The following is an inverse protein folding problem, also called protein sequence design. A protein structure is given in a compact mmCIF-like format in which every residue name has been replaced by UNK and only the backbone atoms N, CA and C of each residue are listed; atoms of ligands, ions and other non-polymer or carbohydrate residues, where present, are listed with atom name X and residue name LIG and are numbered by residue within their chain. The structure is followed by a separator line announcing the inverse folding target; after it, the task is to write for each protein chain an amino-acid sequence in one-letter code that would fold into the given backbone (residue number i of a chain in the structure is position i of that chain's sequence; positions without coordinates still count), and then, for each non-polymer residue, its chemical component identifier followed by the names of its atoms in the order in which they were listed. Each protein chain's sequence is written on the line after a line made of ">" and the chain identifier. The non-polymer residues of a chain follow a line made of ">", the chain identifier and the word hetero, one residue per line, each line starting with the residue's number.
data_IF_774078263273
#
_entry.id   IF_774078263273
#
_cell.length_a   1.000
_cell.length_b   1.000
_cell.length_c   1.000
_cell.angle_alpha   90.00
_cell.angle_beta   90.00
_cell.angle_gamma   90.00
#
_symmetry.space_group_name_H-M   'P 1'
#
loop_
_entity.id
_entity.type
_entity.pdbx_description
1 polymer ?
#
# COMPACT_ATOMS: atom_id res chain seq x y z
N UNK A 1 -2.56 -24.94 -10.11
CA UNK A 1 -3.45 -24.89 -9.35
C UNK A 1 -4.19 -24.19 -9.60
N UNK A 2 -5.90 -24.14 -9.76
CA UNK A 2 -6.91 -23.44 -10.19
C UNK A 2 -7.11 -23.50 -8.74
N UNK A 3 -7.61 -21.90 -8.07
CA UNK A 3 -7.91 -21.50 -6.72
C UNK A 3 -9.48 -21.11 -7.08
N UNK A 4 -10.44 -21.53 -6.57
CA UNK A 4 -11.39 -21.19 -6.54
C UNK A 4 -11.93 -19.90 -5.31
N UNK A 5 -12.89 -19.49 -6.79
CA UNK A 5 -13.33 -18.31 -6.69
C UNK A 5 -14.00 -17.46 -4.81
N UNK A 6 -14.61 -18.47 -4.65
CA UNK A 6 -14.90 -18.34 -2.91
C UNK A 6 -13.54 -18.01 -2.14
N UNK A 7 -12.16 -18.75 -2.67
CA UNK A 7 -10.80 -18.40 -1.88
C UNK A 7 -10.67 -16.33 -2.02
N UNK A 8 -11.13 -16.57 -3.45
CA UNK A 8 -10.34 -14.96 -3.97
C UNK A 8 -11.16 -13.87 -2.95
N UNK A 9 -12.27 -14.37 -3.05
CA UNK A 9 -13.45 -13.28 -2.33
C UNK A 9 -13.55 -13.32 -0.86
N UNK A 10 -13.14 -14.17 -0.53
CA UNK A 10 -12.27 -14.23 1.45
C UNK A 10 -11.51 -13.00 1.53
N UNK A 11 -10.46 -13.56 0.83
CA UNK A 11 -8.81 -12.79 0.74
C UNK A 11 -9.60 -11.30 0.45
N UNK A 12 -9.78 -11.00 -1.09
CA UNK A 12 -10.22 -8.68 -1.26
C UNK A 12 -11.27 -8.20 0.07
N UNK A 13 -12.46 -9.22 0.58
CA UNK A 13 -12.88 -9.14 1.12
C UNK A 13 -12.51 -9.04 2.51
N UNK A 14 -11.69 -9.69 2.89
CA UNK A 14 -10.61 -9.56 4.48
C UNK A 14 -9.92 -8.35 4.07
N UNK A 15 -9.31 -8.10 3.09
CA UNK A 15 -8.57 -7.02 2.71
C UNK A 15 -8.97 -5.77 2.73
N UNK A 16 -10.61 -5.42 2.50
CA UNK A 16 -11.20 -4.56 2.38
C UNK A 16 -11.81 -4.10 3.77
N UNK A 17 -12.50 -5.23 4.31
CA UNK A 17 -12.95 -5.00 5.72
C UNK A 17 -11.42 -4.25 6.63
N UNK A 18 -10.45 -4.86 6.79
CA UNK A 18 -9.49 -4.17 7.57
C UNK A 18 -9.47 -3.21 7.04
N UNK A 19 -9.05 -2.86 5.80
CA UNK A 19 -8.87 -1.46 5.35
C UNK A 19 -9.90 -0.37 5.54
N UNK A 20 -11.01 -0.57 5.70
CA UNK A 20 -12.57 0.28 5.79
C UNK A 20 -12.63 0.62 7.18
N UNK A 21 -12.40 -0.89 8.14
CA UNK A 21 -12.52 -0.58 9.81
C UNK A 21 -10.87 0.43 10.27
N UNK A 22 -9.77 0.15 9.63
CA UNK A 22 -8.96 0.86 9.86
C UNK A 22 -8.74 2.55 9.63
N UNK A 23 -9.08 2.89 8.28
CA UNK A 23 -9.41 3.79 7.94
C UNK A 23 -10.11 5.04 8.97
N UNK A 24 -11.46 4.05 9.38
CA UNK A 24 -12.49 4.79 9.90
C UNK A 24 -12.05 4.98 11.42
N UNK A 25 -11.46 4.36 12.20
CA UNK A 25 -10.44 4.23 13.63
C UNK A 25 -9.20 5.39 13.31
N UNK A 26 -8.86 5.60 12.05
CA UNK A 26 -7.83 6.43 11.98
C UNK A 26 -8.75 7.96 11.76
N UNK A 27 -10.00 8.02 10.73
CA UNK A 27 -10.53 9.41 10.34
C UNK A 27 -11.18 9.74 11.72
N UNK A 28 -11.92 8.73 12.72
CA UNK A 28 -13.21 9.19 13.61
C UNK A 28 -12.46 10.23 14.42
N UNK A 29 -11.14 10.67 14.94
CA UNK A 29 -10.37 11.70 15.35
C UNK A 29 -10.42 13.28 14.79
N UNK A 30 -10.63 13.53 13.43
CA UNK A 30 -11.16 14.51 12.74
C UNK A 30 -11.31 14.23 11.22
N UNK A 31 -12.76 13.78 11.05
CA UNK A 31 -13.01 13.19 9.89
C UNK A 31 -12.99 14.04 9.07
N UNK A 32 -13.46 15.25 9.20
CA UNK A 32 -13.81 16.11 7.78
C UNK A 32 -11.37 16.34 6.98
N UNK A 33 -10.76 16.49 7.74
CA UNK A 33 -9.57 16.36 6.93
C UNK A 33 -9.06 15.34 6.57
N UNK A 34 -9.41 14.15 7.59
CA UNK A 34 -9.48 12.41 6.89
C UNK A 34 -9.87 12.03 5.46
N UNK A 35 -11.55 12.54 5.79
CA UNK A 35 -12.09 12.45 4.74
C UNK A 35 -11.63 13.14 3.58
N UNK A 36 -11.42 14.16 3.53
CA UNK A 36 -10.64 15.06 2.31
C UNK A 36 -9.49 14.15 1.90
N UNK A 37 -8.69 13.68 2.70
CA UNK A 37 -7.23 13.49 2.21
C UNK A 37 -7.91 11.50 1.35
N UNK A 38 -8.75 10.87 2.46
CA UNK A 38 -8.70 9.92 1.68
C UNK A 38 -10.06 10.12 0.61
N UNK A 39 -10.57 10.61 0.05
CA UNK A 39 -11.39 11.18 -1.22
C UNK A 39 -9.92 11.20 -2.64
N UNK A 40 -9.40 12.01 -2.07
CA UNK A 40 -8.45 12.69 -2.55
C UNK A 40 -7.20 11.54 -3.07
N UNK A 41 -7.34 10.98 -2.41
CA UNK A 41 -6.15 9.98 -2.31
C UNK A 41 -7.01 8.57 -3.19
N UNK A 42 -8.24 8.12 -2.90
CA UNK A 42 -9.00 6.91 -3.57
C UNK A 42 -8.80 7.45 -4.85
N UNK A 43 -9.59 8.92 -5.43
CA UNK A 43 -9.67 9.44 -6.60
C UNK A 43 -8.39 9.35 -7.62
N UNK A 44 -6.97 10.13 -7.23
CA UNK A 44 -5.95 9.82 -7.71
C UNK A 44 -5.43 8.68 -8.02
N UNK A 45 -5.20 7.58 -6.62
CA UNK A 45 -5.40 6.38 -7.15
C UNK A 45 -5.94 5.13 -8.14
N UNK A 46 -7.23 5.46 -8.45
CA UNK A 46 -8.37 5.05 -9.42
C UNK A 46 -7.62 5.88 -10.75
N UNK A 47 -7.46 6.80 -10.72
CA UNK A 47 -6.73 7.20 -11.91
C UNK A 47 -6.01 6.73 -12.77
N UNK A 48 -4.50 7.14 -11.79
CA UNK A 48 -3.61 6.24 -12.28
C UNK A 48 -3.67 4.54 -12.56
N UNK A 49 -4.10 4.38 -11.65
CA UNK A 49 -4.55 3.11 -11.79
C UNK A 49 -5.19 2.45 -13.47
N UNK A 50 -6.35 3.68 -13.62
CA UNK A 50 -6.74 3.39 -14.90
C UNK A 50 -6.03 3.62 -16.12
N UNK A 51 -5.29 4.71 -15.71
CA UNK A 51 -4.22 4.83 -16.99
C UNK A 51 -3.11 3.85 -17.05
N UNK A 52 -2.60 3.52 -16.51
CA UNK A 52 -1.87 2.65 -15.94
C UNK A 52 -2.30 1.19 -16.92
N UNK A 53 -3.25 0.59 -16.64
CA UNK A 53 -3.98 -0.20 -17.23
C UNK A 53 -4.87 -0.17 -18.71
N UNK A 54 -5.10 0.91 -18.87
CA UNK A 54 -5.47 1.62 -20.44
C UNK A 54 -3.73 1.33 -20.91
N UNK A 55 -3.08 1.82 -20.90
CA UNK A 55 -1.50 1.89 -21.52
C UNK A 55 -0.92 0.21 -21.87
N UNK A 56 -1.71 -0.26 -21.15
CA UNK A 56 -1.26 -1.79 -21.02
C UNK A 56 -0.61 -2.11 -19.62
N UNK A 57 0.12 -1.55 -19.11
CA UNK A 57 1.44 -1.82 -18.23
C UNK A 57 1.01 -3.03 -16.96
N UNK A 58 -0.14 -3.64 -17.02
CA UNK A 58 -0.83 -4.71 -16.37
C UNK A 58 -2.33 -4.20 -16.48
N UNK A 59 -2.49 -5.78 -16.28
CA UNK A 59 -3.97 -6.29 -15.77
C UNK A 59 -4.56 -7.10 -14.78
N UNK A 60 -5.40 -6.72 -14.39
CA UNK A 60 -6.56 -7.58 -12.95
C UNK A 60 -7.52 -8.82 -13.71
N UNK A 61 -6.99 -9.85 -13.87
CA UNK A 61 -7.49 -11.14 -14.49
C UNK A 61 -8.98 -11.42 -13.35
N UNK A 62 -8.48 -10.90 -12.58
CA UNK A 62 -9.56 -12.04 -10.90
C UNK A 62 -10.15 -10.61 -10.12
N UNK A 63 -11.25 -10.35 -9.57
CA UNK A 63 -11.46 -8.88 -8.74
C UNK A 63 -12.71 -9.33 -8.19
N UNK A 64 -12.84 -8.66 -7.34
CA UNK A 64 -14.74 -8.47 -6.68
C UNK A 64 -15.39 -7.90 -7.04
N UNK A 65 -15.12 -7.05 -8.40
CA UNK A 65 -16.44 -6.50 -9.27
C UNK A 65 -15.08 -6.79 -10.43
N UNK A 66 -16.24 -8.06 -11.38
CA UNK A 66 -16.00 -8.36 -12.64
C UNK A 66 -15.36 -7.39 -13.99
N UNK A 67 -16.96 -6.77 -13.54
CA UNK A 67 -16.66 -5.60 -14.91
C UNK A 67 -15.87 -4.78 -14.96
N UNK A 68 -15.39 -4.32 -14.37
CA UNK A 68 -14.52 -2.99 -13.86
C UNK A 68 -13.03 -3.18 -14.21
N UNK A 69 -11.94 -2.48 -15.23
CA UNK A 69 -11.22 -2.77 -15.84
C UNK A 69 -10.10 -2.61 -14.79
N UNK A 70 -10.03 -2.19 -13.53
CA UNK A 70 -9.39 -2.39 -12.19
C UNK A 70 -10.11 -2.52 -11.29
N UNK A 71 -9.42 -3.29 -9.60
CA UNK A 71 -9.93 -3.96 -8.72
C UNK A 71 -10.51 -2.15 -7.59
N UNK A 72 -11.86 -1.85 -8.37
CA UNK A 72 -12.19 -0.89 -7.63
C UNK A 72 -12.77 -0.63 -6.73
N UNK A 73 -12.68 -1.53 -5.91
CA UNK A 73 -13.16 -1.46 -4.02
C UNK A 73 -11.90 -1.64 -3.12
N UNK A 74 -10.71 -2.63 -4.01
CA UNK A 74 -9.65 -2.07 -3.14
C UNK A 74 -9.13 -1.01 -3.16
N UNK A 75 -9.06 -0.34 -4.37
CA UNK A 75 -8.49 0.83 -5.07
C UNK A 75 -9.14 1.98 -4.20
N UNK A 76 -10.58 1.91 -3.63
CA UNK A 76 -11.24 2.60 -3.07
C UNK A 76 -10.71 2.95 -1.41
N UNK A 77 -10.83 1.69 -1.30
CA UNK A 77 -10.62 1.26 0.49
C UNK A 77 -8.91 0.96 1.03
N UNK A 78 -8.05 0.05 0.37
CA UNK A 78 -6.61 -0.63 0.51
C UNK A 78 -6.11 0.92 0.46
N UNK A 79 -5.81 1.39 -0.67
CA UNK A 79 -5.29 2.28 -0.80
C UNK A 79 -4.99 3.80 0.05
N UNK A 80 -6.06 4.36 0.22
CA UNK A 80 -6.44 5.40 1.00
C UNK A 80 -6.12 5.20 2.54
N UNK A 81 -6.25 3.46 2.75
CA UNK A 81 -6.05 3.61 3.81
C UNK A 81 -4.90 3.19 4.30
N UNK A 82 -3.38 2.76 3.48
CA UNK A 82 -2.54 3.14 3.65
C UNK A 82 -1.68 4.22 3.45
N UNK A 83 -2.79 5.38 2.54
CA UNK A 83 -2.16 7.16 3.01
C UNK A 83 -2.55 7.77 4.17
N UNK A 84 -3.71 6.88 4.52
CA UNK A 84 -4.27 7.40 6.27
C UNK A 84 -3.25 7.26 7.64
N UNK A 85 -2.69 5.75 7.13
CA UNK A 85 -1.94 5.86 7.80
C UNK A 85 -0.62 6.03 8.11
N UNK A 86 -0.14 5.87 7.03
CA UNK A 86 1.17 7.27 6.43
C UNK A 86 1.34 8.56 7.02
N UNK A 87 0.33 9.18 6.54
CA UNK A 87 0.11 11.04 7.10
C UNK A 87 -0.44 10.85 8.69
N UNK A 88 -0.85 9.88 9.30
CA UNK A 88 -1.19 9.92 10.87
C UNK A 88 -0.26 9.36 11.50
N UNK A 89 0.74 8.17 11.37
CA UNK A 89 1.49 7.50 11.75
C UNK A 89 3.17 8.66 11.45
N UNK A 90 3.18 8.70 10.95
CA UNK A 90 4.70 9.09 10.17
C UNK A 90 5.72 10.05 11.17
N UNK A 91 6.92 9.60 11.34
CA UNK A 91 7.62 10.71 12.62
C UNK A 91 7.89 12.16 12.03
N UNK A 92 8.07 12.92 13.07
CA UNK A 92 8.14 14.54 12.61
C UNK A 92 9.35 14.91 11.83
N UNK A 93 10.31 13.96 12.64
CA UNK A 93 11.51 14.52 11.20
C UNK A 93 11.37 13.57 10.09
N UNK A 94 12.14 13.90 9.04
CA UNK A 94 12.27 14.10 7.77
C UNK A 94 13.55 12.64 7.75
N UNK A 95 14.31 12.64 8.46
CA UNK A 95 15.15 11.62 8.82
C UNK A 95 14.64 10.00 9.50
N UNK A 96 13.52 10.59 10.06
CA UNK A 96 12.90 8.88 10.41
C UNK A 96 12.04 8.63 9.59
N UNK A 97 11.46 9.35 8.42
CA UNK A 97 9.93 9.15 7.71
C UNK A 97 10.70 8.62 6.23
N UNK A 98 11.84 8.48 6.22
CA UNK A 98 12.47 8.10 4.95
C UNK A 98 12.24 6.33 5.16
N UNK A 99 12.96 5.76 6.43
CA UNK A 99 12.94 4.60 6.90
C UNK A 99 11.59 3.81 7.60
N UNK A 100 10.49 4.78 8.00
CA UNK A 100 8.87 4.21 7.82
C UNK A 100 8.41 4.23 6.90
N UNK A 101 8.35 4.93 5.71
CA UNK A 101 7.72 5.10 4.13
C UNK A 101 8.61 3.90 3.33
N UNK A 102 9.97 3.44 3.57
CA UNK A 102 10.63 2.31 3.10
C UNK A 102 10.04 1.13 3.61
N UNK A 103 9.45 1.49 5.00
CA UNK A 103 8.76 -0.30 5.40
C UNK A 103 7.43 -0.28 4.91
N UNK A 104 6.86 0.42 4.58
CA UNK A 104 5.26 0.54 4.28
C UNK A 104 5.50 0.04 2.71
N UNK A 105 6.69 0.96 1.99
CA UNK A 105 6.62 0.18 0.83
C UNK A 105 7.26 -1.06 0.29
N UNK A 106 7.66 -1.56 1.21
CA UNK A 106 8.09 -2.97 1.16
C UNK A 106 6.53 -3.51 1.61
N UNK A 107 5.98 -3.39 2.59
CA UNK A 107 5.00 -4.22 2.54
C UNK A 107 3.49 -4.45 1.57
N UNK A 108 3.64 -3.24 1.25
CA UNK A 108 3.15 -2.82 -0.25
C UNK A 108 3.11 -4.01 -1.31
N UNK A 109 4.29 -3.63 -1.14
CA UNK A 109 5.47 -4.56 -2.57
C UNK A 109 5.14 -5.84 -2.42
N UNK A 110 5.38 -6.72 -1.07
CA UNK A 110 5.10 -7.91 -0.57
C UNK A 110 3.57 -8.45 -0.63
N UNK A 111 2.57 -7.35 -0.98
CA UNK A 111 1.40 -7.82 -1.01
C UNK A 111 0.92 -7.99 -2.14
N UNK A 112 1.58 -6.79 -3.06
CA UNK A 112 1.06 -7.08 -4.83
C UNK A 112 2.03 -8.13 -5.34
N UNK A 113 3.09 -8.45 -4.90
CA UNK A 113 3.91 -9.73 -5.46
C UNK A 113 3.09 -10.65 -4.47
N UNK A 114 2.33 -10.76 -3.72
CA UNK A 114 1.79 -12.29 -3.42
C UNK A 114 0.25 -12.05 -4.41
N UNK A 115 0.16 -10.80 -4.73
CA UNK A 115 -1.10 -11.00 -5.53
C UNK A 115 -0.73 -11.40 -6.86
N UNK A 116 0.55 -11.17 -7.01
CA UNK A 116 1.12 -11.00 -8.72
C UNK A 116 1.52 -13.03 -8.98
N UNK A 117 2.37 -13.62 -7.52
CA UNK A 117 2.64 -14.80 -8.20
C UNK A 117 1.83 -15.86 -7.23
N UNK A 118 0.75 -15.45 -6.43
CA UNK A 118 0.09 -16.47 -5.89
C UNK A 118 -0.77 -16.97 -7.07
N UNK A 119 -1.47 -18.20 -7.03
CA UNK A 119 -2.27 -18.95 -8.19
C UNK A 119 -3.79 -18.33 -7.76
N UNK A 120 -4.05 -17.19 -7.15
CA UNK A 120 -5.06 -16.03 -7.38
C UNK A 120 -5.17 -15.38 -8.32
N UNK A 121 -3.58 -14.97 -9.12
CA UNK A 121 -3.88 -14.46 -10.56
C UNK A 121 -4.51 -13.28 -10.34
N UNK A 122 -4.64 -12.26 -8.87
CA UNK A 122 -4.97 -10.83 -8.98
C UNK A 122 -4.54 -9.49 -9.71
N UNK A 123 -3.32 -9.81 -9.54
CA UNK A 123 -2.37 -8.86 -10.67
C UNK A 123 -1.39 -9.59 -12.23
N UNK A 124 -1.58 -9.14 -13.18
CA UNK A 124 -1.09 -9.94 -14.11
C UNK A 124 -0.12 -8.63 -15.01
N UNK A 125 1.07 -8.73 -14.68
CA UNK A 125 1.92 -7.74 -15.32
C UNK A 125 2.12 -8.18 -16.74
N UNK A 126 2.34 -7.20 -17.52
CA UNK A 126 2.74 -6.95 -18.79
C UNK A 126 4.04 -6.69 -19.23
N UNK A 127 4.00 -5.07 -19.32
CA UNK A 127 4.78 -3.94 -19.54
C UNK A 127 5.21 -3.40 -18.65
N UNK A 128 4.89 -3.89 -17.35
CA UNK A 128 5.28 -3.52 -15.86
C UNK A 128 6.56 -4.12 -15.36
N UNK A 129 7.13 -3.95 -14.58
CA UNK A 129 7.48 -4.79 -13.42
C UNK A 129 7.50 -4.59 -11.78
N UNK A 130 8.23 -5.05 -11.12
CA UNK A 130 8.30 -5.05 -9.98
C UNK A 130 8.63 -3.96 -9.22
N UNK A 131 9.79 -3.23 -10.10
CA UNK A 131 10.46 -1.91 -9.88
C UNK A 131 9.38 -0.53 -10.27
N UNK A 132 8.97 -0.92 -11.69
CA UNK A 132 8.16 -0.02 -11.97
C UNK A 132 7.32 0.25 -10.65
N UNK A 133 6.48 -1.05 -10.31
CA UNK A 133 5.09 -0.62 -8.85
C UNK A 133 6.25 0.22 -7.66
N UNK A 134 7.50 -0.32 -7.22
CA UNK A 134 7.93 -0.07 -6.00
C UNK A 134 8.07 1.76 -6.51
N UNK A 135 8.82 2.13 -7.50
CA UNK A 135 9.18 3.19 -7.50
C UNK A 135 7.84 3.87 -7.79
N UNK A 136 6.66 3.35 -8.01
CA UNK A 136 5.43 4.32 -8.38
C UNK A 136 4.79 4.59 -7.04
N UNK A 137 4.53 3.17 -6.11
CA UNK A 137 4.63 3.23 -4.80
C UNK A 137 5.13 4.53 -3.77
N UNK A 138 6.59 4.90 -3.82
CA UNK A 138 7.44 5.77 -3.24
C UNK A 138 7.01 7.37 -3.79
N UNK A 139 6.64 7.49 -5.18
CA UNK A 139 5.81 7.97 -5.51
C UNK A 139 4.70 9.16 -4.89
N UNK A 140 3.50 7.79 -4.94
CA UNK A 140 2.19 7.86 -4.31
C UNK A 140 2.54 8.58 -3.10
N UNK A 141 3.00 7.88 -1.95
CA UNK A 141 3.16 7.44 -0.76
C UNK A 141 3.37 9.17 -0.40
N UNK A 142 4.57 9.50 -0.94
CA UNK A 142 5.57 10.93 -0.74
C UNK A 142 4.63 11.88 -1.11
N UNK A 143 4.31 12.03 -2.11
CA UNK A 143 3.39 12.73 -2.48
C UNK A 143 2.14 12.84 -1.50
N UNK A 144 1.21 12.01 -0.77
CA UNK A 144 0.58 12.21 -0.12
C UNK A 144 1.02 12.17 1.49
N UNK A 145 1.91 12.23 1.61
CA UNK A 145 2.48 12.64 2.83
C UNK A 145 3.06 13.83 2.39
N UNK A 146 2.92 14.61 1.67
CA UNK A 146 3.51 16.34 1.77
C UNK A 146 2.24 16.73 1.53
N UNK A 147 0.94 16.40 0.78
CA UNK A 147 -0.51 16.95 0.85
C UNK A 147 -1.42 16.51 2.07
N UNK A 148 -0.71 15.48 2.62
CA UNK A 148 -1.42 15.37 4.10
C UNK A 148 -0.93 16.22 5.42
N UNK A 149 0.44 16.63 5.19
CA UNK A 149 0.96 17.34 5.78
C UNK A 149 0.54 18.78 5.61
N UNK A 150 -0.34 19.30 4.73
CA UNK A 150 -0.62 20.02 4.77
C UNK A 150 -2.33 20.36 5.09
N UNK A 151 -3.42 18.87 4.67
CA UNK A 151 -4.25 19.02 4.79
C UNK A 151 -4.79 18.49 6.50
N UNK A 152 -4.03 17.93 7.16
CA UNK A 152 -4.22 17.21 8.12
C UNK A 152 -3.82 17.64 9.64
N UNK A 153 -4.04 18.56 10.24
CA UNK A 153 -3.50 19.57 11.45
C UNK A 153 -2.81 18.96 12.24
N UNK A 154 -1.81 19.27 12.59
CA UNK A 154 -0.37 18.22 13.83
C UNK A 154 -1.32 17.77 14.84
N UNK A 155 -2.66 18.41 15.59
CA UNK A 155 -2.58 17.74 16.27
C UNK A 155 -3.90 16.66 16.15
N UNK A 156 -4.15 16.78 15.27
CA UNK A 156 -4.74 15.18 14.27
C UNK A 156 -4.08 14.01 13.75
N UNK A 157 -2.58 14.37 13.84
CA UNK A 157 -1.35 13.62 13.82
C UNK A 157 -1.00 13.04 14.96
N UNK A 158 -0.45 11.54 15.03
CA UNK A 158 -0.15 11.24 15.70
C UNK A 158 1.23 10.20 15.59
N UNK A 159 2.04 11.70 15.06
CA UNK A 159 3.49 11.19 14.52
C UNK A 159 4.47 9.63 15.78
N UNK A 160 5.04 8.86 15.27
CA UNK A 160 5.64 7.78 16.52
C UNK A 160 7.16 8.63 16.73
N UNK A 161 7.59 8.16 17.56
CA UNK A 161 8.35 9.24 18.16
C UNK A 161 9.88 8.77 17.86
N UNK A 162 10.49 9.92 17.22
CA UNK A 162 11.49 9.69 16.51
C UNK A 162 12.64 8.55 17.13
N UNK A 163 12.89 8.93 18.47
CA UNK A 163 13.69 7.92 19.54
C UNK A 163 13.75 6.78 19.16
N UNK A 164 12.19 6.10 18.66
CA UNK A 164 11.93 4.55 18.36
C UNK A 164 12.04 4.36 17.35
N UNK A 165 12.92 4.86 16.19
CA UNK A 165 13.73 4.28 14.92
C UNK A 165 15.11 4.28 15.19
N UNK A 166 15.45 4.58 16.46
CA UNK A 166 17.13 4.58 17.32
C UNK A 166 17.71 2.87 16.88
N UNK A 167 18.27 2.50 16.50
CA UNK A 167 19.39 1.69 16.91
C UNK A 167 18.65 0.66 18.03
N UNK A 168 18.60 -0.55 17.98
CA UNK A 168 17.42 -1.47 19.00
C UNK A 168 16.26 -0.93 19.90
N UNK A 169 15.61 -0.19 19.34
CA UNK A 169 14.34 0.34 19.42
C UNK A 169 13.32 0.12 18.55
N UNK A 170 11.98 -0.30 19.29
CA UNK A 170 10.81 -1.21 18.76
C UNK A 170 10.74 -1.05 16.94
N UNK A 171 10.81 0.17 16.95
CA UNK A 171 10.37 1.27 15.25
C UNK A 171 11.73 0.20 14.46
N UNK A 172 12.88 0.39 15.04
CA UNK A 172 14.02 -0.08 14.05
C UNK A 172 13.96 -1.22 14.10
N UNK A 173 13.73 -2.05 14.77
CA UNK A 173 13.29 -3.58 14.61
C UNK A 173 12.52 -3.83 13.82
N UNK A 174 11.33 -3.22 13.87
CA UNK A 174 9.90 -3.36 12.44
C UNK A 174 9.86 -3.17 11.37
N UNK A 175 11.34 -2.22 11.45
CA UNK A 175 11.67 -1.50 9.64
C UNK A 175 12.21 -2.68 9.61
N UNK A 176 13.58 -3.08 10.64
CA UNK A 176 14.53 -3.80 9.74
C UNK A 176 14.09 -5.41 9.43
N UNK A 177 13.07 -5.80 10.53
CA UNK A 177 12.13 -7.05 10.20
C UNK A 177 11.81 -6.82 8.80
N UNK A 178 10.54 -6.19 8.90
CA UNK A 178 10.15 -5.89 7.65
C UNK A 178 11.50 -6.01 6.35
N UNK A 179 12.37 -5.05 6.25
CA UNK A 179 13.05 -4.87 5.15
C UNK A 179 13.78 -6.07 4.85
N UNK A 180 14.36 -7.13 6.15
CA UNK A 180 15.16 -8.01 5.63
C UNK A 180 14.22 -9.29 5.36
N UNK A 181 12.89 -9.63 5.80
CA UNK A 181 12.09 -10.33 5.32
C UNK A 181 11.72 -10.48 3.90
N UNK A 182 11.00 -8.74 3.37
CA UNK A 182 11.46 -8.99 2.23
C UNK A 182 12.31 -8.70 0.93
N UNK A 183 13.89 -8.15 1.29
CA UNK A 183 14.75 -8.91 0.74
C UNK A 183 14.85 -9.91 0.82
N UNK A 184 14.78 -10.80 1.57
CA UNK A 184 15.14 -11.97 1.68
C UNK A 184 13.92 -12.70 0.69
N UNK A 185 13.01 -12.52 0.87
CA UNK A 185 11.93 -13.32 0.09
C UNK A 185 12.07 -12.69 -1.28
N UNK A 186 12.30 -11.83 -1.85
CA UNK A 186 12.43 -10.89 -3.14
C UNK A 186 13.99 -12.18 -3.41
N UNK A 187 14.98 -12.31 -2.70
CA UNK A 187 16.15 -13.11 -3.69
C UNK A 187 15.82 -14.94 -3.46
N UNK A 188 15.21 -15.10 -2.59
CA UNK A 188 14.43 -16.85 -2.86
C UNK A 188 13.62 -16.46 -3.78
N UNK A 189 12.69 -15.41 -4.71
CA UNK A 189 12.09 -15.19 -5.52
C UNK A 189 13.13 -14.84 -7.17
N UNK A 190 13.95 -14.43 -6.70
CA UNK A 190 15.03 -14.43 -7.68
C UNK A 190 15.76 -15.81 -8.49
N UNK A 191 16.51 -16.19 -7.45
CA UNK A 191 17.08 -17.17 -7.37
C UNK A 191 15.51 -18.76 -8.04
N UNK A 192 14.78 -18.58 -7.78
CA UNK A 192 13.74 -19.63 -8.26
C UNK A 192 13.40 -19.50 -9.84
N UNK A 193 13.66 -17.98 -10.32
CA UNK A 193 13.18 -17.40 -11.48
C UNK A 193 14.77 -17.46 -12.39
N UNK A 194 15.97 -17.40 -11.87
CA UNK A 194 16.95 -18.11 -12.54
C UNK A 194 17.31 -19.35 -12.74
N UNK A 195 16.74 -19.67 -14.62
CA UNK A 195 17.44 -21.10 -14.85
C UNK A 195 18.11 -20.77 -15.47
#
# INVERSE_FOLDING_TARGET
>A
MIVSLPVVWAVELLAVTLSVVGSFWIAKQHVRTYAVLYAFSAVTGIVLCLAFVYAGFYSFPVKLVPYTPIPLVEMATVIPFFVLFGVKYSPESWAWKLPFYFAMVQLIMLFELVALVSPLSLIDYKKWDVWDSYTAWWLYLLFFEWVGGKIVPPKARSPLASSSFRYGRWGWMIVHAIAMTTVFLAGVYAGWNIK
#
